data_IF_714550701926
#
_entry.id   IF_714550701926
#
_cell.length_a   1.000
_cell.length_b   1.000
_cell.length_c   1.000
_cell.angle_alpha   90.00
_cell.angle_beta   90.00
_cell.angle_gamma   90.00
#
_symmetry.space_group_name_H-M   'P 1'
#
loop_
_entity.id
_entity.type
_entity.pdbx_description
1 polymer ?
#
# COMPACT_ATOMS: atom_id res chain seq x y z
N UNK A 1 8.96 9.79 9.95
CA UNK A 1 9.08 9.70 8.64
C UNK A 1 9.85 10.57 8.14
N UNK A 2 10.76 10.15 7.65
CA UNK A 2 12.11 10.92 6.55
C UNK A 2 11.84 10.10 5.34
N UNK A 3 12.17 10.99 4.01
CA UNK A 3 12.81 11.26 2.80
C UNK A 3 14.07 11.29 2.34
N UNK A 4 14.46 10.45 1.49
CA UNK A 4 16.08 10.74 0.66
C UNK A 4 15.74 10.44 -0.99
N UNK A 5 16.01 11.20 -1.71
CA UNK A 5 16.09 10.43 -3.41
C UNK A 5 16.77 10.16 -3.63
N UNK A 6 16.63 9.31 -4.85
CA UNK A 6 17.41 8.77 -5.60
C UNK A 6 18.81 9.54 -6.21
N UNK A 7 19.86 9.24 -6.45
CA UNK A 7 20.76 9.79 -7.24
C UNK A 7 21.38 11.35 -6.73
N UNK A 8 20.60 11.61 -4.86
CA UNK A 8 20.74 12.95 -4.43
C UNK A 8 22.21 12.43 -3.52
N UNK A 9 23.35 13.78 -3.33
CA UNK A 9 24.25 13.13 -2.58
C UNK A 9 23.48 13.71 -1.04
N UNK A 10 24.04 12.85 -0.05
CA UNK A 10 23.78 13.36 1.49
C UNK A 10 25.34 13.03 2.37
N UNK A 11 25.39 13.65 3.15
CA UNK A 11 26.23 13.36 4.49
C UNK A 11 26.42 12.12 4.76
N UNK A 12 27.71 11.53 4.55
CA UNK A 12 28.20 10.35 4.56
C UNK A 12 27.33 9.90 6.13
N UNK A 13 28.27 10.20 7.04
CA UNK A 13 27.32 10.43 8.70
C UNK A 13 25.97 10.38 8.76
N UNK A 14 24.99 11.21 8.28
CA UNK A 14 23.28 11.09 8.15
C UNK A 14 23.12 9.44 7.40
N UNK A 15 23.67 9.33 6.19
CA UNK A 15 23.07 7.56 5.46
C UNK A 15 23.90 6.66 6.62
N UNK A 16 25.39 6.48 6.94
CA UNK A 16 25.71 5.31 8.21
C UNK A 16 24.55 5.69 9.48
N UNK A 17 24.02 6.64 10.01
CA UNK A 17 23.51 6.44 11.18
C UNK A 17 21.94 6.03 10.79
N UNK A 18 21.96 6.09 9.27
CA UNK A 18 20.35 6.06 9.46
C UNK A 18 20.20 4.11 8.46
N UNK A 19 21.66 3.79 7.54
CA UNK A 19 21.33 2.88 6.70
C UNK A 19 22.36 1.46 7.33
N UNK A 20 22.81 2.15 7.94
CA UNK A 20 24.28 1.48 8.08
C UNK A 20 25.18 1.68 7.02
N UNK A 21 25.75 0.70 6.08
CA UNK A 21 26.37 0.30 5.28
C UNK A 21 25.58 -0.17 3.45
N UNK A 22 24.44 0.37 3.99
CA UNK A 22 23.56 -0.50 2.43
C UNK A 22 22.98 0.77 1.81
N UNK A 23 22.59 0.48 0.68
CA UNK A 23 20.84 1.10 -0.09
C UNK A 23 22.20 2.86 -0.65
N UNK A 24 23.30 2.64 -0.54
CA UNK A 24 24.41 3.94 -0.81
C UNK A 24 25.62 3.82 -1.75
N UNK A 25 26.06 4.46 -2.12
CA UNK A 25 27.54 4.32 -2.61
C UNK A 25 28.50 5.83 -2.34
N UNK A 26 29.61 5.28 -1.31
CA UNK A 26 30.24 6.33 -0.98
C UNK A 26 30.96 7.63 -2.21
N UNK A 27 30.85 8.49 -1.81
CA UNK A 27 31.31 9.77 -2.74
C UNK A 27 32.48 10.66 -1.90
N UNK A 28 33.85 10.35 -1.56
CA UNK A 28 34.08 11.61 -1.38
C UNK A 28 33.76 11.34 0.52
N UNK A 29 33.36 12.79 0.81
CA UNK A 29 32.29 13.23 2.38
C UNK A 29 30.83 12.53 1.95
N UNK A 30 30.49 12.92 1.24
CA UNK A 30 28.97 11.91 1.10
C UNK A 30 28.58 10.74 0.67
N UNK A 31 27.67 10.46 -0.07
CA UNK A 31 27.24 9.13 -0.16
C UNK A 31 26.56 9.55 -1.39
N UNK A 32 25.49 8.89 -1.99
CA UNK A 32 24.44 8.70 -3.29
C UNK A 32 23.80 7.58 -3.02
N UNK A 33 22.62 7.72 -2.99
CA UNK A 33 21.60 6.73 -2.87
C UNK A 33 21.45 6.08 -4.28
N UNK A 34 21.33 4.69 -4.27
CA UNK A 34 21.61 3.83 -5.58
C UNK A 34 19.84 3.13 -6.02
N UNK A 35 18.79 3.49 -4.89
CA UNK A 35 18.09 2.15 -4.57
C UNK A 35 16.52 3.10 -4.20
N UNK A 36 15.81 3.17 -4.86
CA UNK A 36 14.44 3.22 -4.84
C UNK A 36 13.25 2.40 -3.63
N UNK A 37 12.85 3.14 -2.37
CA UNK A 37 11.86 1.96 -1.90
C UNK A 37 11.40 2.53 -0.32
N UNK A 38 11.21 1.34 0.43
CA UNK A 38 11.35 1.86 1.77
C UNK A 38 11.49 1.06 2.66
N UNK A 39 12.12 1.25 3.26
CA UNK A 39 13.03 0.91 4.53
C UNK A 39 12.33 1.62 6.34
N UNK A 40 12.24 0.33 6.96
CA UNK A 40 11.93 0.82 8.35
C UNK A 40 12.72 0.09 9.40
N UNK A 41 13.39 0.67 9.95
CA UNK A 41 14.91 1.00 10.73
C UNK A 41 14.10 -0.11 11.92
N UNK A 42 15.52 -0.17 12.58
CA UNK A 42 15.97 -1.05 13.97
C UNK A 42 14.86 -0.07 14.55
N UNK A 43 15.23 1.18 14.73
CA UNK A 43 14.66 2.35 15.75
C UNK A 43 13.36 2.41 15.77
N UNK A 44 12.40 1.29 14.30
CA UNK A 44 11.07 1.73 14.30
C UNK A 44 11.07 3.26 13.47
N UNK A 45 11.80 3.90 12.94
CA UNK A 45 11.64 4.48 11.57
C UNK A 45 11.34 4.39 10.63
N UNK A 46 10.29 4.61 9.98
CA UNK A 46 10.02 4.89 8.91
C UNK A 46 10.42 5.72 7.67
N UNK A 47 11.40 5.08 6.58
CA UNK A 47 11.97 5.90 5.43
C UNK A 47 11.88 5.44 4.25
N UNK A 48 11.59 6.74 3.27
CA UNK A 48 11.25 6.32 1.89
C UNK A 48 12.50 7.36 1.18
N UNK A 49 12.54 5.92 0.54
CA UNK A 49 13.78 6.34 -0.71
C UNK A 49 12.78 6.69 -1.96
N UNK A 50 12.55 8.02 -2.52
CA UNK A 50 11.95 8.50 -3.37
C UNK A 50 13.19 8.41 -5.17
N UNK A 51 12.15 8.30 -5.98
CA UNK A 51 12.71 8.44 -7.20
C UNK A 51 13.28 9.72 -7.59
N UNK A 52 14.43 10.17 -8.43
CA UNK A 52 15.12 11.12 -8.84
C UNK A 52 13.64 12.23 -9.75
N UNK A 53 12.97 11.73 -9.80
CA UNK A 53 11.71 12.88 -10.61
C UNK A 53 10.88 13.85 -9.81
N UNK A 54 11.14 13.20 -7.91
CA UNK A 54 10.55 13.97 -7.10
C UNK A 54 11.45 15.50 -6.79
N UNK A 55 12.79 15.74 -7.23
CA UNK A 55 12.93 16.68 -7.09
C UNK A 55 13.13 17.44 -8.29
N UNK A 56 13.38 18.46 -8.09
CA UNK A 56 13.34 19.86 -9.12
C UNK A 56 14.98 19.76 -9.47
N UNK A 57 15.25 20.68 -10.31
CA UNK A 57 16.71 21.39 -10.91
C UNK A 57 17.56 21.93 -9.83
N UNK A 58 17.02 22.67 -8.83
CA UNK A 58 17.27 23.66 -7.72
C UNK A 58 17.62 22.42 -6.59
N UNK A 59 17.21 21.42 -6.21
CA UNK A 59 17.77 20.44 -5.68
C UNK A 59 16.30 20.57 -4.71
N UNK A 60 14.98 21.01 -4.67
CA UNK A 60 13.64 21.20 -4.31
C UNK A 60 12.59 19.87 -4.16
N UNK A 61 12.76 19.41 -3.00
CA UNK A 61 11.01 18.94 -3.19
C UNK A 61 9.47 19.62 -2.94
N UNK A 62 8.83 19.02 -3.70
CA UNK A 62 7.12 20.09 -3.74
C UNK A 62 7.79 21.48 -4.35
N UNK A 63 8.96 21.79 -5.08
CA UNK A 63 9.37 23.14 -5.45
C UNK A 63 9.34 23.98 -4.46
N UNK A 64 9.34 24.13 -3.02
CA UNK A 64 9.64 24.39 -1.89
C UNK A 64 10.81 24.10 -0.85
N UNK A 65 10.61 22.87 -0.59
CA UNK A 65 11.53 22.42 0.32
C UNK A 65 13.13 21.28 0.29
N UNK A 66 13.85 22.27 0.99
CA UNK A 66 15.25 21.76 0.39
C UNK A 66 15.20 19.91 0.87
N UNK A 67 15.98 18.93 0.31
CA UNK A 67 15.74 17.42 0.18
C UNK A 67 16.75 17.48 1.63
N UNK A 68 17.42 18.24 2.31
CA UNK A 68 18.38 17.54 3.49
C UNK A 68 17.37 17.86 4.78
N UNK A 69 16.42 18.58 4.46
CA UNK A 69 15.17 18.95 5.77
C UNK A 69 14.97 17.66 5.78
N UNK A 70 14.16 16.89 4.71
CA UNK A 70 13.46 15.50 4.73
C UNK A 70 14.37 14.85 5.49
N UNK A 71 15.67 14.86 4.96
CA UNK A 71 16.63 13.80 5.46
C UNK A 71 17.13 13.71 6.66
N UNK A 72 17.34 14.78 7.41
CA UNK A 72 17.61 15.57 9.16
C UNK A 72 16.65 15.16 10.10
N UNK A 73 15.28 15.38 9.44
CA UNK A 73 13.72 15.67 10.00
C UNK A 73 12.85 14.76 9.26
N UNK A 74 12.14 14.42 10.26
CA UNK A 74 10.45 14.00 10.04
C UNK A 74 9.72 14.75 8.73
N UNK A 75 8.89 14.23 8.20
CA UNK A 75 8.06 15.22 7.48
C UNK A 75 7.09 16.00 8.28
N UNK A 76 6.80 15.60 9.10
CA UNK A 76 5.46 16.12 9.93
C UNK A 76 6.38 17.30 10.83
N UNK A 77 7.49 17.51 10.82
CA UNK A 77 7.99 18.73 11.72
C UNK A 77 8.71 19.70 10.50
N UNK A 78 8.56 19.09 9.14
CA UNK A 78 9.30 19.79 8.03
C UNK A 78 7.88 20.74 7.06
N UNK A 79 6.58 20.15 7.06
CA UNK A 79 5.41 20.66 6.13
C UNK A 79 4.80 21.44 7.27
N UNK A 80 4.73 22.76 7.37
CA UNK A 80 3.72 23.33 8.06
C UNK A 80 1.81 23.01 7.62
N UNK A 81 1.90 23.13 6.49
CA UNK A 81 1.12 23.53 5.81
C UNK A 81 -0.02 21.68 5.93
N UNK A 82 -0.86 21.99 6.66
CA UNK A 82 -1.58 19.96 6.80
C UNK A 82 -2.39 19.88 5.32
N UNK A 83 -2.67 20.65 4.59
CA UNK A 83 -3.10 19.75 3.18
C UNK A 83 -1.87 19.38 2.65
N UNK A 84 -0.73 19.62 2.39
CA UNK A 84 0.53 19.20 1.86
C UNK A 84 1.36 18.05 2.62
N UNK A 85 0.80 17.98 3.77
CA UNK A 85 1.15 16.89 4.31
C UNK A 85 0.22 15.31 4.35
N UNK A 86 -0.80 15.90 4.60
CA UNK A 86 -1.86 15.25 4.22
C UNK A 86 -1.61 14.56 2.48
N UNK A 87 -1.23 15.50 1.47
CA UNK A 87 -1.12 14.76 0.10
C UNK A 87 0.36 13.73 0.43
N UNK A 88 1.30 14.39 0.33
CA UNK A 88 2.21 13.54 0.84
C UNK A 88 2.11 12.49 1.52
N UNK A 89 1.68 12.68 3.05
CA UNK A 89 1.67 10.87 3.14
C UNK A 89 0.99 10.39 2.38
N UNK A 90 -0.30 10.67 1.66
CA UNK A 90 -1.29 9.92 0.97
C UNK A 90 -0.36 9.45 -0.53
N UNK A 91 0.22 10.09 -0.97
CA UNK A 91 1.63 9.77 -1.96
C UNK A 91 2.46 8.78 -1.78
N UNK A 92 2.75 8.80 -0.42
CA UNK A 92 4.11 7.51 -0.02
C UNK A 92 3.03 6.33 -0.07
N UNK A 93 2.11 6.41 0.45
CA UNK A 93 1.24 5.17 0.61
C UNK A 93 0.64 4.54 -0.80
N UNK A 94 0.55 5.51 -1.87
CA UNK A 94 0.49 5.13 -3.12
C UNK A 94 1.63 4.77 -3.71
N UNK A 95 2.26 5.08 -3.60
CA UNK A 95 4.02 4.54 -4.01
C UNK A 95 4.38 3.38 -3.57
N UNK A 96 4.31 3.15 -2.52
CA UNK A 96 3.94 2.16 -1.65
C UNK A 96 3.58 0.93 -2.40
N UNK A 97 2.40 1.37 -2.44
CA UNK A 97 0.87 0.10 -3.39
C UNK A 97 2.01 0.00 -4.75
N UNK A 98 2.99 1.10 -4.99
CA UNK A 98 3.08 0.80 -6.72
C UNK A 98 4.27 -0.41 -6.48
N UNK A 99 5.04 -0.66 -5.66
CA UNK A 99 6.53 -1.51 -5.60
C UNK A 99 5.52 -2.42 -5.19
N UNK A 100 4.34 -3.24 -4.27
CA UNK A 100 3.98 -3.94 -3.91
C UNK A 100 2.87 -4.93 -4.89
N UNK A 101 2.59 -4.18 -5.39
CA UNK A 101 2.31 -4.61 -6.94
C UNK A 101 3.21 -5.28 -8.31
N UNK A 102 4.31 -4.31 -8.34
CA UNK A 102 5.54 -4.72 -9.42
C UNK A 102 6.18 -5.90 -8.79
N UNK A 103 6.29 -5.97 -7.31
CA UNK A 103 6.87 -6.89 -6.58
C UNK A 103 5.94 -8.26 -6.96
N UNK A 104 4.17 -8.34 -6.58
CA UNK A 104 3.60 -9.67 -6.94
C UNK A 104 3.44 -9.53 -8.60
N UNK A 105 3.45 -8.80 -10.01
CA UNK A 105 3.79 -9.57 -10.88
C UNK A 105 5.05 -9.93 -11.16
N UNK A 106 6.26 -9.50 -10.85
CA UNK A 106 7.84 -9.86 -11.15
C UNK A 106 7.83 -11.23 -11.06
N UNK A 107 7.26 -11.46 -9.38
CA UNK A 107 7.54 -12.82 -8.64
C UNK A 107 7.71 -14.31 -9.73
N UNK A 108 6.29 -13.95 -10.51
CA UNK A 108 6.04 -15.53 -11.39
C UNK A 108 6.82 -15.47 -12.66
N UNK A 109 7.71 -14.53 -13.23
CA UNK A 109 8.85 -14.65 -14.29
C UNK A 109 9.43 -14.91 -14.22
N UNK A 110 10.21 -16.47 -14.38
CA UNK A 110 11.69 -16.63 -14.42
C UNK A 110 12.47 -15.74 -15.40
N UNK A 111 12.00 -14.50 -15.60
CA UNK A 111 13.11 -13.21 -16.12
C UNK A 111 13.76 -13.02 -15.06
N UNK A 112 15.41 -13.07 -15.24
CA UNK A 112 16.71 -12.58 -14.12
C UNK A 112 16.90 -11.50 -13.79
N UNK A 113 14.89 -10.65 -13.33
CA UNK A 113 15.09 -9.19 -12.53
C UNK A 113 15.41 -9.45 -11.17
N UNK A 114 16.27 -10.76 -10.71
CA UNK A 114 16.56 -10.73 -8.95
C UNK A 114 17.07 -9.54 -8.75
N UNK A 115 17.90 -9.08 -9.63
CA UNK A 115 18.77 -7.84 -8.90
C UNK A 115 18.55 -6.42 -9.06
N UNK A 116 16.93 -6.50 -9.57
CA UNK A 116 16.29 -4.97 -9.03
C UNK A 116 15.55 -5.11 -8.02
N UNK A 117 14.86 -6.01 -6.96
CA UNK A 117 14.22 -6.30 -6.39
C UNK A 117 15.00 -6.61 -5.03
N UNK A 118 15.08 -6.20 -4.26
CA UNK A 118 15.88 -6.41 -2.63
C UNK A 118 14.95 -6.72 -2.01
N UNK A 119 14.56 -7.19 -1.12
CA UNK A 119 13.78 -7.60 0.12
C UNK A 119 14.67 -7.94 1.63
N UNK A 120 13.97 -7.47 2.58
CA UNK A 120 14.42 -7.63 3.89
C UNK A 120 14.48 -9.32 3.97
N UNK A 121 15.25 -9.53 4.68
CA UNK A 121 15.96 -11.46 5.09
C UNK A 121 14.27 -11.99 5.76
N UNK A 122 13.76 -10.54 6.23
CA UNK A 122 12.55 -11.13 7.39
C UNK A 122 11.22 -11.43 6.09
N UNK A 123 11.36 -10.85 4.84
CA UNK A 123 10.53 -11.28 4.04
C UNK A 123 10.78 -12.89 3.14
N UNK A 124 9.65 -13.58 3.74
CA UNK A 124 9.78 -14.78 2.80
C UNK A 124 9.17 -14.30 1.66
N UNK A 125 9.10 -15.76 0.56
CA UNK A 125 8.30 -14.96 -0.60
C UNK A 125 7.15 -14.65 -0.17
N UNK A 126 6.48 -15.26 0.32
CA UNK A 126 4.87 -14.96 0.93
C UNK A 126 4.91 -13.94 2.09
N UNK A 127 5.63 -13.45 2.28
CA UNK A 127 5.55 -12.69 3.51
C UNK A 127 4.90 -11.16 3.54
N UNK A 128 3.82 -10.75 4.22
CA UNK A 128 3.66 -9.42 4.24
C UNK A 128 4.63 -8.59 5.23
N UNK A 129 4.84 -7.43 4.38
CA UNK A 129 5.71 -6.61 5.23
C UNK A 129 4.93 -6.08 6.49
N UNK A 130 5.90 -5.21 7.41
CA UNK A 130 5.46 -4.66 8.34
C UNK A 130 4.29 -3.28 8.50
N UNK A 131 4.57 -2.80 6.83
CA UNK A 131 3.38 -1.37 6.47
C UNK A 131 2.74 -1.84 5.67
N UNK A 132 2.56 -3.21 5.25
CA UNK A 132 1.33 -4.05 4.56
C UNK A 132 0.17 -4.04 5.92
N UNK A 133 0.60 -4.78 6.87
CA UNK A 133 -0.24 -5.01 8.00
C UNK A 133 -0.69 -3.92 8.40
N UNK A 134 0.13 -2.82 8.91
CA UNK A 134 -0.33 -1.22 9.25
C UNK A 134 -0.98 -0.71 8.44
N UNK A 135 -0.92 -1.03 6.87
CA UNK A 135 -2.01 -0.64 5.78
C UNK A 135 -3.54 -0.72 5.99
N UNK A 136 -3.01 -2.29 6.36
CA UNK A 136 -4.34 -2.94 6.65
C UNK A 136 -5.04 -3.03 7.21
N UNK A 137 -4.51 -2.41 8.59
CA UNK A 137 -5.42 -2.13 9.66
C UNK A 137 -6.54 -0.60 9.79
N UNK A 138 -5.46 0.12 8.53
CA UNK A 138 -6.17 1.53 8.74
C UNK A 138 -7.34 0.91 7.71
N UNK A 139 -7.16 0.55 6.61
CA UNK A 139 -8.28 0.19 5.46
C UNK A 139 -9.30 -0.40 6.06
N UNK A 140 -8.90 -1.45 6.81
CA UNK A 140 -10.19 -2.51 7.51
C UNK A 140 -10.81 -1.20 8.38
N UNK A 141 -10.03 -0.95 9.32
CA UNK A 141 -10.95 0.35 10.54
C UNK A 141 -11.67 0.87 9.67
N UNK A 142 -11.12 1.75 8.54
CA UNK A 142 -12.07 2.69 7.53
C UNK A 142 -12.90 1.45 6.99
N UNK A 143 -13.29 0.58 6.50
CA UNK A 143 -14.08 -0.35 6.19
C UNK A 143 -15.18 -0.25 6.74
N UNK A 144 -14.83 -0.80 8.33
CA UNK A 144 -15.78 -1.35 9.30
C UNK A 144 -16.02 -0.08 10.47
N UNK A 145 -16.29 0.67 10.21
CA UNK A 145 -16.12 1.84 11.38
C UNK A 145 -16.74 1.33 12.34
N UNK A 146 -18.22 0.68 12.03
CA UNK A 146 -19.39 0.64 12.73
C UNK A 146 -19.16 -1.01 13.21
N UNK A 147 -18.15 -1.67 13.08
CA UNK A 147 -18.34 -2.82 14.12
C UNK A 147 -18.73 -2.52 15.19
N UNK A 148 -19.88 -3.23 15.93
CA UNK A 148 -19.92 -2.80 17.32
C UNK A 148 -20.64 -4.36 17.61
N UNK A 149 -19.97 -4.60 18.36
CA UNK A 149 -20.54 -6.04 19.59
C UNK A 149 -21.54 -5.90 20.58
N UNK A 150 -22.58 -6.30 20.78
CA UNK A 150 -23.31 -5.93 21.93
C UNK A 150 -23.49 -7.68 22.58
N UNK A 151 -23.71 -7.00 23.73
CA UNK A 151 -24.00 -7.77 24.61
C UNK A 151 -25.02 -7.84 25.22
N UNK A 152 -26.51 -8.85 25.44
CA UNK A 152 -27.53 -8.45 25.86
C UNK A 152 -27.59 -8.88 27.77
N UNK A 153 -27.91 -8.00 28.36
CA UNK A 153 -27.83 -8.44 29.82
C UNK A 153 -29.46 -8.14 30.59
N UNK A 154 -29.41 -9.39 30.90
CA UNK A 154 -30.79 -9.34 31.20
C UNK A 154 -31.01 -8.31 32.72
N UNK A 155 -31.92 -8.06 32.72
CA UNK A 155 -32.15 -6.80 33.76
C UNK A 155 -34.18 -6.45 34.17
N UNK A 156 -33.98 -6.71 35.40
CA UNK A 156 -35.56 -7.02 35.73
C UNK A 156 -35.48 -5.54 35.70
N UNK A 157 -36.95 -4.82 35.07
CA UNK A 157 -37.40 -3.26 34.52
C UNK A 157 -38.76 -3.71 34.82
N UNK A 158 -39.48 -2.32 35.19
CA UNK A 158 -40.60 -1.63 35.21
C UNK A 158 -41.48 -1.03 34.00
N UNK A 159 -40.75 -0.83 33.33
CA UNK A 159 -40.66 -0.21 32.07
C UNK A 159 -40.68 -1.39 30.76
N UNK A 160 -42.24 -1.18 30.04
CA UNK A 160 -42.13 -2.04 28.81
C UNK A 160 -41.32 -1.85 27.47
N UNK A 161 -40.43 -2.81 27.95
CA UNK A 161 -39.71 -2.91 26.47
C UNK A 161 -39.67 -4.64 26.10
N UNK A 162 -38.61 -5.00 25.19
CA UNK A 162 -38.69 -6.00 24.37
C UNK A 162 -38.58 -7.38 26.05
N UNK A 163 -40.02 -7.59 26.11
CA UNK A 163 -40.13 -8.87 27.56
C UNK A 163 -39.67 -9.79 27.07
N UNK A 164 -39.14 -10.91 28.06
CA UNK A 164 -38.55 -11.82 27.78
C UNK A 164 -39.77 -12.94 29.17
N UNK A 165 -40.48 -13.30 27.95
CA UNK A 165 -41.98 -13.93 28.96
C UNK A 165 -41.27 -15.35 29.40
N UNK A 166 -40.58 -16.15 28.94
CA UNK A 166 -40.52 -17.30 29.29
C UNK A 166 -39.87 -17.24 30.56
N UNK A 167 -39.07 -16.24 30.56
CA UNK A 167 -37.98 -15.87 32.03
C UNK A 167 -38.98 -15.12 33.07
N UNK A 168 -39.85 -14.14 33.01
CA UNK A 168 -40.85 -13.30 33.25
C UNK A 168 -41.91 -14.19 34.45
N UNK A 169 -42.59 -15.30 33.77
CA UNK A 169 -42.87 -16.52 34.35
C UNK A 169 -42.53 -17.50 35.37
N UNK A 170 -41.32 -17.81 35.10
CA UNK A 170 -40.20 -18.48 35.73
C UNK A 170 -40.10 -18.41 36.95
N UNK A 171 -39.32 -16.69 37.01
CA UNK A 171 -38.62 -16.28 37.91
C UNK A 171 -39.78 -15.05 38.75
N UNK A 172 -40.32 -14.44 38.07
CA UNK A 172 -41.52 -13.46 38.48
C UNK A 172 -42.54 -13.91 39.41
N UNK A 173 -43.36 -13.64 40.95
CA UNK A 173 -44.32 -13.80 41.06
C UNK A 173 -45.31 -12.94 40.35
N UNK A 174 -46.67 -14.00 40.08
CA UNK A 174 -47.81 -12.77 39.24
C UNK A 174 -48.42 -12.84 40.79
N UNK A 175 -49.26 -11.41 40.29
CA UNK A 175 -50.34 -10.99 41.25
C UNK A 175 -51.64 -11.81 40.36
N UNK A 176 -52.37 -12.43 41.25
CA UNK A 176 -53.40 -13.07 40.28
C UNK A 176 -54.81 -12.21 40.60
N UNK A 177 -55.87 -12.04 39.88
CA UNK A 177 -56.73 -11.48 39.62
C UNK A 177 -57.90 -12.22 40.28
N UNK A 178 -58.72 -11.24 40.86
CA UNK A 178 -60.09 -12.60 41.04
C UNK A 178 -61.15 -13.20 40.16
N UNK A 179 -60.01 -12.60 38.48
CA UNK A 179 -60.76 -13.49 37.35
C UNK A 179 -59.93 -14.93 36.85
N UNK A 180 -58.61 -14.78 37.66
CA UNK A 180 -57.40 -15.94 37.48
C UNK A 180 -56.49 -15.42 36.77
N UNK A 181 -56.36 -14.68 36.14
CA UNK A 181 -55.81 -13.59 35.20
C UNK A 181 -53.93 -13.42 35.75
N UNK A 182 -52.85 -13.76 35.60
CA UNK A 182 -51.80 -13.47 35.69
C UNK A 182 -51.34 -12.04 35.51
N UNK A 183 -50.93 -11.04 36.55
CA UNK A 183 -50.73 -9.23 36.16
C UNK A 183 -49.06 -10.01 36.82
N UNK A 184 -47.91 -9.69 36.22
CA UNK A 184 -46.18 -9.48 36.46
C UNK A 184 -46.02 -7.85 36.85
N UNK A 185 -45.78 -7.76 38.05
CA UNK A 185 -45.38 -6.43 37.88
C UNK A 185 -43.76 -6.02 37.61
N UNK A 186 -43.23 -7.12 37.82
CA UNK A 186 -41.27 -7.06 37.75
C UNK A 186 -41.99 -7.89 35.79
N UNK A 187 -41.29 -7.14 34.91
CA UNK A 187 -40.58 -7.81 33.72
C UNK A 187 -39.39 -8.31 33.42
N UNK A 188 -39.07 -9.21 33.01
CA UNK A 188 -37.61 -9.81 32.57
C UNK A 188 -37.27 -9.21 31.39
N UNK A 189 -36.80 -7.94 30.93
CA UNK A 189 -36.04 -7.39 29.83
C UNK A 189 -34.67 -8.22 29.34
N UNK A 190 -34.77 -8.29 27.84
CA UNK A 190 -33.68 -8.31 27.23
C UNK A 190 -33.18 -6.70 26.72
N UNK A 191 -31.99 -6.14 27.37
CA UNK A 191 -31.41 -4.87 27.26
C UNK A 191 -30.32 -4.66 26.47
N UNK A 192 -30.07 -4.51 25.18
CA UNK A 192 -28.90 -4.38 24.68
C UNK A 192 -27.86 -3.70 25.13
N UNK A 193 -26.54 -3.71 25.51
CA UNK A 193 -25.59 -2.85 25.68
C UNK A 193 -24.23 -2.86 24.54
N UNK A 194 -23.78 -2.46 24.27
CA UNK A 194 -22.32 -2.10 24.01
C UNK A 194 -21.13 -2.87 24.57
N UNK A 195 -20.50 -4.01 23.82
CA UNK A 195 -19.67 -4.69 24.58
C UNK A 195 -18.17 -3.75 24.51
N UNK A 196 -17.71 -2.94 25.65
CA UNK A 196 -17.02 -1.94 25.55
C UNK A 196 -15.55 -2.76 26.21
N UNK A 197 -15.43 -4.04 26.67
CA UNK A 197 -14.82 -4.59 27.51
C UNK A 197 -14.33 -6.06 26.27
N UNK A 198 -14.73 -6.03 25.22
CA UNK A 198 -14.95 -6.98 24.41
C UNK A 198 -13.11 -7.29 23.84
N UNK A 199 -12.08 -8.23 24.66
CA UNK A 199 -10.95 -8.45 24.43
C UNK A 199 -10.36 -8.17 22.98
N UNK A 200 -11.14 -8.47 21.91
CA UNK A 200 -10.45 -8.50 20.60
C UNK A 200 -10.94 -7.09 20.23
N UNK A 201 -12.00 -6.18 20.57
CA UNK A 201 -12.74 -5.22 19.82
C UNK A 201 -11.39 -3.93 20.89
N UNK A 202 -10.67 -3.82 22.30
CA UNK A 202 -10.34 -3.40 22.62
C UNK A 202 -8.46 -3.70 22.26
N UNK A 203 -8.24 -4.68 21.83
CA UNK A 203 -6.67 -4.89 21.55
C UNK A 203 -6.55 -4.21 19.94
N UNK A 204 -7.79 -4.37 19.05
CA UNK A 204 -7.62 -3.62 17.90
C UNK A 204 -7.56 -2.50 18.15
N UNK A 205 -8.57 -1.58 18.73
CA UNK A 205 -8.23 -0.11 19.05
C UNK A 205 -7.25 0.51 19.69
N UNK A 206 -6.77 -0.60 20.55
CA UNK A 206 -5.11 -0.20 21.46
C UNK A 206 -4.14 -0.30 20.19
N UNK A 207 -3.96 -0.89 19.30
CA UNK A 207 -2.91 -0.90 17.98
C UNK A 207 -3.44 0.30 17.09
N UNK A 208 -4.65 0.15 17.20
CA UNK A 208 -4.80 1.42 15.89
C UNK A 208 -4.27 3.00 16.98
N UNK A 209 -4.20 3.08 18.12
CA UNK A 209 -3.71 4.10 18.88
C UNK A 209 -2.21 4.10 18.40
N UNK A 210 -1.90 2.93 18.75
CA UNK A 210 -0.28 2.89 18.92
C UNK A 210 0.13 3.57 17.36
N UNK A 211 -0.46 2.78 16.20
CA UNK A 211 -0.20 3.51 15.16
C UNK A 211 -0.15 4.51 14.83
N UNK A 212 -1.14 5.23 15.39
CA UNK A 212 -1.94 7.09 15.38
C UNK A 212 -0.61 7.51 15.92
N UNK A 213 0.25 7.31 17.40
CA UNK A 213 0.96 7.92 18.20
C UNK A 213 2.44 8.14 16.87
N UNK A 214 2.52 6.45 17.21
CA UNK A 214 4.14 6.16 16.20
C UNK A 214 4.41 6.61 14.63
N UNK A 215 3.14 6.42 13.81
CA UNK A 215 3.45 6.65 12.82
C UNK A 215 2.40 7.68 12.06
N UNK A 216 1.66 8.46 12.97
CA UNK A 216 1.31 9.84 12.90
C UNK A 216 0.30 9.48 11.68
N UNK A 217 -0.97 8.34 11.84
CA UNK A 217 -1.97 8.14 10.79
C UNK A 217 -3.26 8.89 11.36
N UNK A 218 -3.83 9.34 10.32
CA UNK A 218 -5.14 10.32 10.62
C UNK A 218 -5.88 9.86 10.82
N UNK A 219 -6.49 8.95 12.34
CA UNK A 219 -7.16 7.63 12.31
C UNK A 219 -8.27 8.40 13.99
N UNK A 220 -9.56 8.34 13.24
CA UNK A 220 -10.36 8.32 14.44
C UNK A 220 -10.59 7.42 15.03
N UNK A 221 -10.13 6.88 16.11
CA UNK A 221 -10.65 5.77 17.11
C UNK A 221 -12.05 6.19 18.27
N UNK A 222 -12.55 5.06 18.18
CA UNK A 222 -13.55 5.12 18.75
C UNK A 222 -13.49 4.74 20.90
N UNK A 223 -13.35 5.55 20.86
CA UNK A 223 -13.26 6.37 22.51
C UNK A 223 -14.06 5.42 23.59
N UNK A 224 -15.13 5.07 23.07
CA UNK A 224 -15.89 4.06 23.96
C UNK A 224 -15.66 2.96 24.52
N UNK A 225 -14.25 2.30 23.84
CA UNK A 225 -13.27 1.00 24.27
C UNK A 225 -12.85 1.27 24.86
N UNK A 226 -12.07 0.57 25.58
CA UNK A 226 -11.02 0.55 26.84
C UNK A 226 -9.56 0.42 26.24
N UNK A 227 -9.21 1.31 25.96
CA UNK A 227 -7.86 1.46 25.04
C UNK A 227 -6.32 1.34 25.86
N UNK A 228 -5.64 0.40 25.29
CA UNK A 228 -4.24 0.51 26.56
C UNK A 228 -3.32 1.41 25.85
N UNK A 229 -2.82 2.35 26.38
CA UNK A 229 -1.94 3.27 25.97
C UNK A 229 -0.60 3.63 27.10
N UNK A 230 0.46 3.51 25.71
CA UNK A 230 1.97 3.65 26.87
C UNK A 230 2.25 2.47 27.48
N UNK A 231 2.79 2.54 28.75
CA UNK A 231 3.30 0.86 29.36
C UNK A 231 2.11 -0.22 29.68
N UNK A 232 1.14 0.53 29.81
CA UNK A 232 -0.43 -0.71 29.67
C UNK A 232 -0.61 -1.10 27.84
N UNK A 233 0.01 -0.46 26.97
CA UNK A 233 0.29 -0.94 25.54
C UNK A 233 1.23 -1.97 25.52
N UNK A 234 2.34 -1.68 26.47
CA UNK A 234 3.53 -2.92 26.13
C UNK A 234 3.37 -4.19 26.70
N UNK A 235 2.87 -3.89 28.63
CA UNK A 235 2.06 -5.34 28.86
C UNK A 235 0.73 -5.76 27.61
N UNK A 236 0.05 -5.10 27.13
CA UNK A 236 -0.99 -5.92 26.35
C UNK A 236 -0.15 -6.41 24.80
N UNK A 237 0.95 -6.08 24.25
CA UNK A 237 2.15 -6.45 23.23
C UNK A 237 2.18 -7.71 23.36
N UNK A 238 3.26 -7.91 24.85
CA UNK A 238 3.54 -8.80 25.07
C UNK A 238 3.13 -10.20 25.71
N UNK A 239 1.48 -9.62 25.95
CA UNK A 239 0.55 -10.85 26.61
C UNK A 239 -0.52 -11.36 24.97
N UNK A 240 -0.14 -10.34 24.35
CA UNK A 240 -1.62 -10.35 22.87
C UNK A 240 -1.24 -11.86 22.29
N UNK A 241 0.22 -12.37 22.56
CA UNK A 241 -0.44 -14.15 22.08
C UNK A 241 -1.03 -15.04 22.36
N UNK A 242 -0.62 -14.91 23.43
CA UNK A 242 -1.56 -15.79 24.73
C UNK A 242 -3.27 -15.06 24.42
N UNK A 243 -3.39 -13.77 24.99
CA UNK A 243 -4.99 -13.47 24.53
C UNK A 243 -5.39 -13.90 23.38
N UNK A 244 -4.56 -13.70 22.31
CA UNK A 244 -5.16 -14.22 20.65
C UNK A 244 -5.48 -15.73 21.10
N UNK A 245 -4.77 -16.80 21.22
CA UNK A 245 -4.42 -17.94 21.29
C UNK A 245 -6.00 -18.53 22.34
N UNK A 246 -6.06 -17.80 23.39
CA UNK A 246 -7.28 -17.64 24.33
C UNK A 246 -8.98 -17.47 23.67
N UNK A 247 -9.01 -16.87 22.42
CA UNK A 247 -9.55 -16.45 22.06
C UNK A 247 -10.08 -16.82 20.45
N UNK A 248 -8.90 -17.56 19.89
CA UNK A 248 -9.00 -17.97 18.78
C UNK A 248 -10.22 -18.63 18.44
N UNK A 249 -11.29 -19.28 18.64
CA UNK A 249 -12.77 -19.93 18.21
C UNK A 249 -13.47 -19.52 18.44
N UNK A 250 -13.55 -18.04 19.25
CA UNK A 250 -14.83 -17.39 20.02
C UNK A 250 -16.14 -16.45 18.69
N UNK A 251 -14.98 -16.32 17.90
CA UNK A 251 -15.63 -15.48 16.88
C UNK A 251 -16.11 -15.84 15.56
N UNK A 252 -17.45 -16.01 15.32
CA UNK A 252 -17.72 -16.42 13.91
C UNK A 252 -17.96 -15.61 12.76
N UNK A 253 -18.17 -14.35 12.94
CA UNK A 253 -18.26 -13.09 11.56
C UNK A 253 -16.97 -12.57 11.19
N UNK A 254 -17.13 -13.03 9.71
CA UNK A 254 -16.41 -13.14 8.59
C UNK A 254 -15.38 -11.91 9.22
N UNK A 255 -16.22 -10.40 9.31
CA UNK A 255 -15.36 -9.29 9.68
C UNK A 255 -14.49 -9.45 11.49
N UNK A 256 -15.13 -9.98 11.83
CA UNK A 256 -13.98 -10.39 13.33
C UNK A 256 -13.55 -11.30 13.11
N UNK A 257 -13.48 -12.54 12.47
CA UNK A 257 -12.20 -13.56 12.13
C UNK A 257 -11.00 -12.38 11.34
N UNK A 258 -11.60 -11.93 10.47
CA UNK A 258 -10.41 -10.65 9.69
C UNK A 258 -9.66 -9.90 10.67
N UNK A 259 -10.63 -9.49 11.61
CA UNK A 259 -9.44 -8.56 12.66
C UNK A 259 -8.78 -9.36 13.13
N UNK A 260 -9.62 -10.37 14.11
CA UNK A 260 -8.93 -11.61 14.60
C UNK A 260 -7.25 -11.85 14.00
N UNK A 261 -7.03 -11.77 12.48
CA UNK A 261 -6.38 -12.94 11.97
C UNK A 261 -5.28 -11.47 11.97
N UNK A 262 -5.78 -10.07 11.44
CA UNK A 262 -5.13 -8.85 11.37
C UNK A 262 -3.85 -8.39 12.71
N UNK A 263 -4.54 -8.88 13.67
CA UNK A 263 -3.61 -8.63 14.95
C UNK A 263 -2.80 -9.49 15.08
N UNK A 264 -3.08 -11.26 15.26
CA UNK A 264 -2.44 -12.29 14.85
C UNK A 264 -1.15 -11.98 14.19
N UNK A 265 -1.13 -11.27 12.75
CA UNK A 265 -0.48 -11.15 11.99
C UNK A 265 0.59 -9.50 12.53
N UNK A 266 -0.44 -8.92 13.10
CA UNK A 266 0.59 -8.15 13.63
C UNK A 266 1.21 -8.13 14.91
N UNK A 267 1.03 -8.84 15.66
CA UNK A 267 2.00 -9.48 16.77
C UNK A 267 3.07 -10.59 16.87
N UNK A 268 2.72 -11.21 15.31
CA UNK A 268 3.59 -12.52 15.46
C UNK A 268 4.71 -11.81 14.83
N UNK A 269 4.58 -10.49 14.02
CA UNK A 269 5.76 -9.54 13.32
C UNK A 269 6.36 -8.44 14.64
N UNK A 270 5.75 -7.99 15.18
CA UNK A 270 6.26 -6.87 16.55
C UNK A 270 6.91 -7.68 17.32
N UNK A 271 6.30 -8.75 17.72
CA UNK A 271 7.31 -9.66 19.07
C UNK A 271 8.33 -10.13 17.98
N UNK A 272 8.14 -10.49 17.00
CA UNK A 272 9.88 -10.99 16.24
C UNK A 272 10.73 -9.69 16.11
N UNK A 273 9.98 -8.58 15.68
CA UNK A 273 11.23 -7.32 15.87
C UNK A 273 11.78 -7.35 17.08
N UNK A 274 10.97 -7.66 18.01
CA UNK A 274 10.96 -7.07 19.56
C UNK A 274 12.07 -7.86 20.86
N UNK A 275 11.85 -9.58 19.77
CA UNK A 275 12.69 -10.23 20.71
C UNK A 275 13.68 -10.92 20.62
N UNK A 276 14.01 -10.91 19.54
CA UNK A 276 15.52 -11.95 18.85
C UNK A 276 16.08 -11.40 17.92
N UNK A 277 15.73 -10.89 17.09
CA UNK A 277 16.60 -10.18 16.10
C UNK A 277 16.19 -8.53 15.70
N UNK A 278 16.57 -7.53 15.88
CA UNK A 278 16.33 -6.36 15.34
C UNK A 278 16.50 -6.44 13.71
N UNK A 279 15.64 -7.09 12.85
CA UNK A 279 15.18 -6.93 11.55
C UNK A 279 15.09 -5.76 11.01
N UNK A 280 15.86 -5.59 10.10
CA UNK A 280 15.38 -4.29 9.29
C UNK A 280 14.28 -4.88 8.34
N UNK A 281 12.99 -3.95 7.92
CA UNK A 281 12.32 -4.54 6.85
C UNK A 281 12.15 -3.85 6.01
N UNK A 282 12.02 -4.04 4.50
CA UNK A 282 12.62 -3.29 3.43
C UNK A 282 12.45 -3.96 2.50
N UNK A 283 11.57 -2.69 1.05
CA UNK A 283 11.77 -3.07 -0.31
C UNK A 283 12.58 -2.12 -0.89
N UNK A 284 13.89 -2.82 -1.25
CA UNK A 284 14.16 -1.73 -2.28
C UNK A 284 14.77 -2.11 -3.58
N UNK A 285 14.49 -1.19 -4.61
CA UNK A 285 14.35 -1.58 -5.44
C UNK A 285 15.62 -0.78 -6.33
N UNK A 286 16.72 -1.38 -6.81
CA UNK A 286 17.81 -0.91 -8.30
C UNK A 286 17.03 -0.93 -9.50
N UNK A 287 17.54 -0.01 -10.34
CA UNK A 287 17.18 0.62 -11.52
C UNK A 287 15.52 0.69 -11.50
N UNK A 288 15.03 1.61 -10.65
CA UNK A 288 13.95 2.14 -10.77
C UNK A 288 13.26 2.73 -11.82
N UNK A 289 13.79 3.32 -12.74
CA UNK A 289 13.27 3.89 -14.48
C UNK A 289 12.46 1.83 -14.55
N UNK A 290 12.89 0.64 -14.41
CA UNK A 290 12.55 0.05 -15.00
C UNK A 290 10.95 -0.24 -14.47
N UNK A 291 11.05 0.15 -13.33
CA UNK A 291 9.38 0.26 -12.78
C UNK A 291 8.76 1.40 -13.54
N UNK A 292 9.43 2.45 -13.36
CA UNK A 292 8.54 3.87 -13.86
C UNK A 292 8.26 3.43 -15.39
N UNK A 293 9.05 2.69 -15.91
CA UNK A 293 8.64 2.49 -17.47
C UNK A 293 7.23 1.43 -17.56
N UNK A 294 7.30 0.67 -16.83
CA UNK A 294 6.58 -0.24 -16.73
C UNK A 294 5.24 0.09 -16.05
N UNK A 295 5.04 1.00 -15.04
CA UNK A 295 4.09 1.89 -14.41
C UNK A 295 3.37 2.56 -16.04
N UNK A 296 4.41 3.69 -16.67
CA UNK A 296 3.71 4.70 -17.58
C UNK A 296 2.84 3.05 -18.83
N UNK A 297 4.09 2.65 -19.13
CA UNK A 297 3.34 1.73 -19.78
C UNK A 297 1.77 0.69 -19.85
N UNK A 298 1.44 0.61 -18.58
CA UNK A 298 0.24 0.34 -17.70
C UNK A 298 -1.10 1.20 -17.92
N UNK A 299 -0.40 2.40 -17.48
CA UNK A 299 -1.50 3.49 -17.91
C UNK A 299 -1.86 3.84 -19.18
N UNK A 300 -0.94 3.93 -20.12
CA UNK A 300 -0.82 4.20 -21.45
C UNK A 300 -1.28 3.04 -22.70
N UNK A 301 -0.98 2.28 -22.25
CA UNK A 301 -0.53 1.13 -23.38
C UNK A 301 -1.67 0.13 -23.06
N UNK A 302 -3.10 0.80 -22.44
CA UNK A 302 -4.16 -0.07 -21.78
C UNK A 302 -5.03 -0.89 -23.13
N UNK A 303 -4.35 -2.00 -23.52
CA UNK A 303 -5.31 -3.35 -24.33
C UNK A 303 -4.48 -3.87 -25.51
N UNK A 304 -3.69 -2.67 -25.86
CA UNK A 304 -2.52 -3.34 -27.09
C UNK A 304 -2.08 -4.64 -27.25
N UNK A 305 -1.79 -5.05 -26.37
CA UNK A 305 -1.47 -6.35 -25.96
C UNK A 305 -2.28 -7.38 -25.82
N UNK A 306 -3.43 -7.00 -26.44
CA UNK A 306 -4.62 -8.49 -26.24
C UNK A 306 -5.01 -8.21 -27.60
N UNK A 307 -4.82 -6.87 -28.49
CA UNK A 307 -5.39 -7.20 -29.96
C UNK A 307 -4.91 -7.41 -30.85
N UNK A 308 -5.33 -8.51 -31.46
CA UNK A 308 -5.09 -9.03 -32.99
C UNK A 308 -4.93 -8.43 -34.14
N UNK A 309 -4.34 -8.21 -35.34
CA UNK A 309 -4.64 -7.60 -36.31
C UNK A 309 -5.86 -8.08 -36.82
N UNK A 310 -6.17 -8.21 -37.70
CA UNK A 310 -7.16 -8.76 -38.45
C UNK A 310 -7.32 -9.90 -39.00
N UNK A 311 -5.56 -10.04 -39.43
CA UNK A 311 -5.06 -11.71 -39.65
C UNK A 311 -4.12 -12.00 -39.04
N UNK A 312 -4.58 -12.19 -37.54
CA UNK A 312 -3.96 -12.85 -36.04
C UNK A 312 -2.46 -12.93 -35.74
N UNK A 313 -2.01 -10.95 -36.44
CA UNK A 313 -1.15 -11.22 -35.63
C UNK A 313 -1.04 -10.45 -34.62
N UNK A 314 -0.58 -10.60 -33.37
CA UNK A 314 -0.61 -9.88 -32.20
C UNK A 314 0.00 -8.85 -32.21
N UNK A 315 -0.60 -7.65 -31.81
CA UNK A 315 0.63 -6.30 -31.69
C UNK A 315 1.76 -6.06 -30.27
N UNK A 316 1.47 -7.12 -30.02
CA UNK A 316 2.78 -7.27 -29.10
C UNK A 316 3.87 -7.55 -29.91
N UNK A 317 4.13 -8.34 -30.62
CA UNK A 317 4.54 -8.92 -31.71
C UNK A 317 5.46 -7.60 -32.28
N UNK A 318 4.89 -6.26 -32.59
CA UNK A 318 5.51 -4.66 -32.86
C UNK A 318 6.52 -4.22 -31.87
N UNK A 319 6.26 -4.27 -30.47
CA UNK A 319 7.67 -4.32 -29.37
C UNK A 319 8.16 -5.18 -29.83
N UNK A 320 8.24 -6.62 -29.68
CA UNK A 320 9.22 -7.28 -30.15
C UNK A 320 10.34 -7.07 -31.40
N UNK A 321 11.69 -6.29 -30.92
CA UNK A 321 12.46 -6.13 -31.99
C UNK A 321 13.99 -7.51 -32.32
N UNK A 322 13.94 -7.66 -33.39
CA UNK A 322 14.84 -8.43 -33.62
C UNK A 322 16.38 -8.33 -33.35
N UNK A 323 16.14 -6.55 -33.39
CA UNK A 323 17.88 -5.75 -32.48
C UNK A 323 17.84 -6.10 -31.69
N UNK A 324 16.83 -6.37 -30.47
CA UNK A 324 16.77 -6.12 -29.23
C UNK A 324 16.90 -4.32 -28.40
N UNK A 325 16.35 -3.71 -29.41
CA UNK A 325 15.42 -2.58 -29.00
C UNK A 325 14.16 -2.29 -29.02
N UNK A 326 13.26 -2.96 -27.77
CA UNK A 326 12.05 -2.65 -27.10
C UNK A 326 11.59 -1.39 -27.34
N UNK A 327 10.50 -0.84 -27.99
CA UNK A 327 9.80 0.17 -27.79
C UNK A 327 9.22 -0.23 -26.36
N UNK A 328 9.35 1.13 -25.56
CA UNK A 328 9.20 1.39 -24.12
C UNK A 328 7.18 1.40 -24.15
N UNK A 329 6.18 2.08 -24.98
CA UNK A 329 5.29 2.13 -24.89
C UNK A 329 4.47 2.42 -26.56
N UNK A 330 3.42 1.52 -26.73
CA UNK A 330 2.60 1.62 -28.26
C UNK A 330 1.23 1.63 -27.38
N UNK A 331 0.52 2.78 -28.13
CA UNK A 331 -0.86 3.14 -27.93
C UNK A 331 -1.69 3.34 -29.52
N UNK A 332 -2.73 3.23 -29.10
CA UNK A 332 -3.87 3.66 -30.57
C UNK A 332 -4.19 4.73 -29.80
N UNK A 333 -4.54 5.89 -30.85
CA UNK A 333 -5.12 6.90 -30.43
C UNK A 333 -6.14 7.43 -31.63
N UNK A 334 -7.51 7.31 -30.58
CA UNK A 334 -8.74 7.78 -30.89
C UNK A 334 -8.74 8.95 -31.28
N UNK A 335 -8.47 9.47 -32.67
CA UNK A 335 -9.17 10.39 -32.99
C UNK A 335 -10.31 11.30 -32.51
N UNK A 336 -10.38 12.33 -32.34
CA UNK A 336 -11.44 13.04 -32.19
C UNK A 336 -12.45 13.78 -33.73
N UNK A 337 -11.24 13.89 -34.13
CA UNK A 337 -11.61 14.18 -36.08
C UNK A 337 -11.49 13.08 -37.29
N UNK A 338 -10.73 12.53 -36.71
CA UNK A 338 -9.95 10.93 -37.53
C UNK A 338 -10.37 9.86 -36.77
N UNK A 339 -11.37 8.82 -36.70
CA UNK A 339 -11.49 6.85 -36.06
C UNK A 339 -10.73 6.58 -37.14
N UNK A 340 -9.46 6.64 -37.20
CA UNK A 340 -8.93 5.66 -38.50
C UNK A 340 -8.19 4.81 -37.38
N UNK A 341 -8.28 3.83 -37.27
CA UNK A 341 -7.57 2.44 -36.01
C UNK A 341 -6.27 2.45 -36.78
N UNK A 342 -5.65 2.58 -37.16
CA UNK A 342 -4.52 2.37 -38.11
C UNK A 342 -3.34 3.59 -37.81
N UNK A 343 -3.63 4.07 -36.69
CA UNK A 343 -2.85 5.51 -36.35
C UNK A 343 -2.36 5.11 -34.71
N UNK A 344 -0.76 4.10 -34.87
CA UNK A 344 0.55 4.75 -33.51
C UNK A 344 0.94 5.54 -33.12
N UNK A 345 1.11 5.73 -31.67
CA UNK A 345 1.91 6.25 -31.04
C UNK A 345 3.30 5.16 -30.26
N UNK A 346 4.40 6.03 -30.91
CA UNK A 346 5.49 5.02 -29.89
C UNK A 346 6.00 6.34 -29.05
N UNK A 347 6.10 6.02 -27.48
CA UNK A 347 5.90 6.81 -26.83
C UNK A 347 7.36 6.37 -26.06
N UNK A 348 8.25 6.91 -25.24
CA UNK A 348 9.75 6.49 -24.76
C UNK A 348 9.72 7.17 -23.40
N UNK A 349 9.61 6.71 -22.43
CA UNK A 349 9.81 6.81 -21.06
C UNK A 349 10.85 7.47 -20.68
N UNK A 350 11.25 8.87 -20.06
CA UNK A 350 12.37 9.24 -19.63
C UNK A 350 11.92 9.38 -18.13
N UNK A 351 13.12 8.97 -17.46
CA UNK A 351 12.99 8.68 -15.87
C UNK A 351 14.46 10.04 -15.55
N UNK A 352 13.60 11.39 -15.75
CA UNK A 352 15.08 12.47 -15.97
C UNK A 352 14.17 13.37 -14.50
N UNK A 353 15.54 14.05 -13.97
CA UNK A 353 14.76 15.19 -12.90
C UNK A 353 13.89 15.83 -13.65
N UNK A 354 12.89 16.94 -13.38
CA UNK A 354 11.78 17.75 -13.72
C UNK A 354 13.06 19.02 -13.87
N UNK A 355 11.88 19.27 -15.39
CA UNK A 355 13.13 20.26 -16.37
C UNK A 355 14.39 19.97 -16.64
N UNK A 356 15.03 18.61 -16.87
CA UNK A 356 15.91 18.58 -17.51
C UNK A 356 15.73 17.89 -19.15
N UNK A 357 16.70 18.98 -19.96
CA UNK A 357 16.43 18.54 -21.69
C UNK A 357 16.61 17.56 -22.07
N UNK A 358 15.51 16.65 -22.79
CA UNK A 358 15.67 15.65 -24.03
C UNK A 358 17.06 15.53 -24.42
N UNK A 359 18.49 14.28 -23.82
CA UNK A 359 19.17 14.45 -25.06
C UNK A 359 18.87 14.30 -26.21
N UNK A 360 19.63 14.22 -27.51
CA UNK A 360 19.82 14.65 -28.87
C UNK A 360 19.97 12.30 -29.10
N UNK A 361 20.18 11.78 -28.42
CA UNK A 361 20.80 10.25 -28.82
C UNK A 361 19.09 10.01 -28.47
N UNK A 362 18.26 10.76 -27.70
CA UNK A 362 16.87 10.14 -27.60
C UNK A 362 15.84 10.15 -28.36
N UNK A 363 16.37 11.45 -29.50
CA UNK A 363 15.15 11.70 -30.06
C UNK A 363 16.00 10.63 -31.21
N UNK A 364 17.16 10.34 -31.76
CA UNK A 364 17.75 9.23 -32.65
C UNK A 364 16.78 7.64 -32.47
N UNK A 365 16.87 7.43 -30.97
CA UNK A 365 16.01 6.49 -30.55
C UNK A 365 14.66 6.39 -31.40
N UNK A 366 13.70 7.09 -31.05
CA UNK A 366 12.80 7.22 -31.38
C UNK A 366 12.61 6.76 -33.05
N UNK A 367 13.49 7.61 -33.82
CA UNK A 367 13.65 7.65 -35.29
C UNK A 367 13.82 5.96 -35.77
N UNK A 368 14.75 5.00 -34.59
CA UNK A 368 15.12 3.65 -34.76
C UNK A 368 14.05 3.04 -34.11
N UNK A 369 13.07 3.21 -33.55
CA UNK A 369 11.79 2.72 -33.42
C UNK A 369 10.65 2.34 -34.08
N UNK A 370 10.35 3.96 -34.70
CA UNK A 370 9.66 4.27 -36.17
C UNK A 370 10.44 3.21 -37.23
N UNK A 371 11.59 3.28 -37.46
CA UNK A 371 12.05 2.56 -38.68
C UNK A 371 12.05 1.06 -38.05
N UNK A 372 12.01 0.34 -36.88
CA UNK A 372 11.68 -0.84 -36.76
C UNK A 372 9.87 -1.11 -37.15
N UNK A 373 9.22 -0.84 -36.78
CA UNK A 373 7.59 -0.58 -37.04
C UNK A 373 7.60 -0.81 -38.56
N UNK A 374 8.09 -0.02 -39.45
CA UNK A 374 8.35 0.16 -41.01
C UNK A 374 8.64 -1.02 -40.80
N UNK A 375 9.77 -1.72 -40.68
CA UNK A 375 10.53 -2.79 -41.37
C UNK A 375 9.53 -4.25 -40.83
N UNK A 376 8.80 -4.09 -39.87
CA UNK A 376 7.88 -5.25 -39.62
C UNK A 376 7.03 -5.41 -40.09
N UNK A 377 6.19 -3.86 -41.02
CA UNK A 377 5.02 -3.93 -41.83
C UNK A 377 5.18 -4.67 -43.38
N UNK A 378 6.64 -4.05 -43.55
CA UNK A 378 7.40 -4.57 -44.58
C UNK A 378 7.57 -5.82 -44.94
N UNK A 379 8.19 -6.71 -43.37
CA UNK A 379 8.31 -8.29 -43.53
C UNK A 379 7.03 -9.20 -43.63
N UNK A 380 5.82 -8.59 -42.89
CA UNK A 380 4.93 -9.12 -42.68
C UNK A 380 4.55 -9.04 -44.25
N UNK A 381 4.20 -7.70 -44.96
CA UNK A 381 4.02 -7.98 -46.86
C UNK A 381 4.18 -8.89 -47.63
N UNK A 382 5.60 -8.89 -47.52
CA UNK A 382 6.39 -10.21 -47.58
C UNK A 382 6.11 -11.14 -47.86
N UNK A 383 5.96 -11.72 -46.62
CA UNK A 383 5.22 -12.68 -45.67
C UNK A 383 3.79 -13.41 -46.48
N UNK A 384 3.45 -12.86 -47.64
CA UNK A 384 1.83 -12.42 -47.62
C UNK A 384 0.87 -12.20 -47.08
N UNK A 385 1.02 -11.25 -45.78
CA UNK A 385 -0.36 -11.12 -44.46
C UNK A 385 -0.11 -9.50 -44.92
N UNK A 386 -1.45 -9.09 -45.49
CA UNK A 386 -1.47 -7.95 -45.97
C UNK A 386 -1.65 -6.81 -44.72
N UNK A 387 -0.95 -6.09 -44.00
CA UNK A 387 -1.03 -4.87 -42.92
C UNK A 387 -1.80 -3.98 -44.03
N UNK A 388 -2.93 -2.92 -43.08
CA UNK A 388 -3.90 -1.78 -43.63
C UNK A 388 -2.36 -0.92 -43.56
N UNK A 389 -2.30 -0.32 -45.01
CA UNK A 389 -1.53 0.81 -45.28
C UNK A 389 -1.53 1.85 -45.04
N UNK A 390 -1.93 2.12 -43.61
CA UNK A 390 -2.69 3.43 -43.57
C UNK A 390 -1.88 3.93 -42.38
N UNK A 391 -0.15 3.50 -42.21
CA UNK A 391 0.16 4.20 -40.90
C UNK A 391 1.13 5.67 -41.56
N UNK A 392 0.12 6.61 -41.10
CA UNK A 392 0.67 7.62 -41.00
C UNK A 392 1.46 7.85 -40.16
N UNK A 393 2.75 8.34 -39.99
CA UNK A 393 3.59 8.79 -39.22
C UNK A 393 3.79 10.41 -39.07
N UNK A 394 3.61 11.22 -38.16
CA UNK A 394 3.79 12.12 -37.86
C UNK A 394 4.63 12.16 -36.29
#
# INVERSE_FOLDING_TARGET
MRIFIEGEPYKLKTLKDTFGEKFYSPNGVNGIIDNVGYYHSIDNEVIYLLPKVFIDTKGLILNKYPKDLFAENSIDDVIESQDELNWLKRFLIIFYKGLIEYRIRYKNTNQSKGDVLQLSSSLGENEYSFLDIVLSFVNFHKKNKNTILFIHKKQTSKKQKKVNWGKTVRKSNPFVTNEGIPIYSELNVKKKYIDTEEELLCMFYSVLNHLKTEYNFSIQIDESYTIAKGSAYEKLAANAPKILKKIRYKYFSDTLVKMYKLLELYFSKSNKVSIQNKNEDFIMVKYYHLIFEDMIDKLITSKIDTKETSKGVSLKKLKENKDGKIIDHLFEYDSLIDRDESIFYIGDSKYYKTNNEVQENSIYKQFTYAKNVIQFNIDLLNEGKKINNNIRYR
#
